data_IF_745116408662
#
_entry.id   IF_745116408662
#
_cell.length_a   1.000
_cell.length_b   1.000
_cell.length_c   1.000
_cell.angle_alpha   90.00
_cell.angle_beta   90.00
_cell.angle_gamma   90.00
#
_symmetry.space_group_name_H-M   'P 1'
#
loop_
_entity.id
_entity.type
_entity.pdbx_description
1 polymer ?
#
# COMPACT_ATOMS: atom_id res chain seq x y z
N UNK A 1 33.20 -6.79 0.83
CA UNK A 1 32.71 -6.35 1.85
C UNK A 1 31.37 -6.32 2.49
N UNK A 2 30.72 -6.75 3.07
CA UNK A 2 29.10 -6.78 3.18
C UNK A 2 28.52 -5.78 3.72
N UNK A 3 28.10 -4.46 3.13
CA UNK A 3 26.97 -3.39 3.75
C UNK A 3 25.72 -3.80 3.06
N UNK A 4 25.04 -4.64 4.12
CA UNK A 4 24.04 -3.90 4.21
C UNK A 4 23.75 -2.73 5.29
N UNK A 5 24.20 -1.80 4.13
CA UNK A 5 23.49 -0.64 4.72
C UNK A 5 22.20 -0.70 5.07
N UNK A 6 21.53 -1.43 5.73
CA UNK A 6 20.23 -1.39 6.67
C UNK A 6 20.38 0.26 6.68
N UNK A 7 19.70 1.22 5.72
CA UNK A 7 19.28 2.59 6.73
C UNK A 7 18.05 1.34 7.56
N UNK A 8 18.78 1.38 8.92
CA UNK A 8 17.71 1.41 10.41
C UNK A 8 15.99 2.03 9.79
N UNK A 9 15.48 1.22 8.93
CA UNK A 9 14.00 1.22 9.56
C UNK A 9 14.23 0.46 10.99
N UNK A 10 13.45 1.01 11.95
CA UNK A 10 14.46 0.79 13.33
C UNK A 10 14.13 -1.03 13.25
N UNK A 11 14.85 -1.56 13.73
CA UNK A 11 14.69 -3.38 14.48
C UNK A 11 14.26 -3.10 16.05
N UNK A 12 12.62 -3.13 16.23
CA UNK A 12 12.03 -2.89 17.69
C UNK A 12 12.23 -4.29 18.16
N UNK A 13 13.34 -4.69 18.66
CA UNK A 13 13.57 -5.93 19.73
C UNK A 13 12.68 -5.47 20.99
N UNK A 14 11.70 -6.45 21.08
CA UNK A 14 11.12 -6.72 22.10
C UNK A 14 12.10 -7.01 23.20
N UNK A 15 11.70 -6.25 24.02
CA UNK A 15 12.35 -6.40 25.44
C UNK A 15 11.28 -6.65 25.98
N UNK A 16 11.62 -7.86 27.26
CA UNK A 16 10.40 -8.57 27.84
C UNK A 16 10.60 -7.49 29.75
N UNK A 17 9.71 -7.76 30.22
CA UNK A 17 9.17 -7.22 31.62
C UNK A 17 10.23 -7.38 32.81
N UNK A 18 10.19 -6.69 33.46
CA UNK A 18 10.16 -6.83 34.96
C UNK A 18 10.01 -5.49 35.44
N UNK A 19 9.26 -5.03 36.59
CA UNK A 19 9.77 -4.34 37.81
C UNK A 19 9.12 -3.02 38.27
N UNK A 20 8.34 -3.36 38.81
CA UNK A 20 8.16 -2.51 40.43
C UNK A 20 6.73 -1.22 40.36
N UNK A 21 5.66 -1.61 40.62
CA UNK A 21 4.90 -0.83 41.11
C UNK A 21 5.38 0.60 42.64
N UNK A 22 4.72 1.46 42.50
CA UNK A 22 4.05 2.19 43.50
C UNK A 22 2.42 2.55 43.82
N UNK A 23 2.28 2.13 44.75
CA UNK A 23 0.81 2.55 45.31
C UNK A 23 0.61 4.20 45.15
N UNK A 24 -0.91 4.32 44.33
CA UNK A 24 -0.82 6.23 44.86
C UNK A 24 -2.49 5.87 44.82
N UNK A 25 -2.99 6.68 46.09
CA UNK A 25 -3.95 7.01 46.54
C UNK A 25 -4.82 7.03 45.43
N UNK A 26 -6.48 6.93 45.90
CA UNK A 26 -7.48 6.85 45.80
C UNK A 26 -7.99 8.23 45.81
N UNK A 27 -8.38 9.07 44.82
CA UNK A 27 -8.93 10.39 44.32
C UNK A 27 -9.94 10.41 43.48
N UNK A 28 -11.21 10.70 44.18
CA UNK A 28 -12.51 10.06 43.16
C UNK A 28 -12.57 11.64 42.95
N UNK A 29 -12.47 11.09 41.18
CA UNK A 29 -13.20 12.24 39.89
C UNK A 29 -14.33 11.62 39.22
N UNK A 30 -15.32 12.29 39.45
CA UNK A 30 -16.46 12.06 38.36
C UNK A 30 -16.56 11.97 37.11
N UNK A 31 -17.04 10.50 37.02
CA UNK A 31 -17.55 10.06 35.22
C UNK A 31 -17.69 11.23 34.60
N UNK A 32 -17.11 11.89 33.45
CA UNK A 32 -17.16 12.47 32.42
C UNK A 32 -18.08 11.37 31.67
N UNK A 33 -19.30 12.24 30.76
CA UNK A 33 -20.19 11.28 30.44
C UNK A 33 -19.19 10.47 29.10
N UNK A 34 -19.17 8.83 28.93
CA UNK A 34 -18.60 8.97 27.72
C UNK A 34 -18.92 9.33 26.13
N UNK A 35 -18.31 10.07 25.51
CA UNK A 35 -18.94 10.43 24.55
C UNK A 35 -18.82 9.91 23.54
N UNK A 36 -19.41 9.21 23.15
CA UNK A 36 -19.38 7.84 21.73
C UNK A 36 -18.00 8.09 21.27
N UNK A 37 -17.48 7.09 21.68
CA UNK A 37 -16.17 6.74 21.52
C UNK A 37 -16.67 5.96 19.72
N UNK A 38 -17.29 6.66 19.11
CA UNK A 38 -16.95 6.19 17.31
C UNK A 38 -15.97 5.97 16.75
N UNK A 39 -15.26 4.63 16.87
CA UNK A 39 -14.37 3.51 16.90
C UNK A 39 -13.72 4.75 15.64
N UNK A 40 -12.67 5.17 16.33
CA UNK A 40 -11.46 5.61 15.67
C UNK A 40 -10.79 4.60 14.43
N UNK A 41 -11.60 4.73 13.26
CA UNK A 41 -11.80 4.10 12.30
C UNK A 41 -10.68 3.20 11.68
N UNK A 42 -10.18 2.53 11.71
CA UNK A 42 -8.92 2.11 10.00
C UNK A 42 -9.58 2.56 8.81
N UNK A 43 -10.50 2.47 8.51
CA UNK A 43 -11.84 3.60 7.78
C UNK A 43 -11.07 4.37 6.61
N UNK A 44 -10.29 5.33 7.78
CA UNK A 44 -9.59 6.76 7.35
C UNK A 44 -8.41 6.42 6.45
N UNK A 45 -7.59 4.94 6.61
CA UNK A 45 -6.22 5.10 5.88
C UNK A 45 -7.00 4.70 4.73
N UNK A 46 -7.83 3.74 4.50
CA UNK A 46 -8.56 3.18 3.23
C UNK A 46 -8.51 4.28 2.57
N UNK A 47 -9.83 4.98 3.17
CA UNK A 47 -10.38 6.19 2.34
C UNK A 47 -9.34 7.29 1.89
N UNK A 48 -8.28 7.98 2.33
CA UNK A 48 -7.19 8.54 2.11
C UNK A 48 -6.55 7.82 1.51
N UNK A 49 -5.88 6.54 1.22
CA UNK A 49 -5.57 6.13 -0.27
C UNK A 49 -6.40 6.05 -1.57
N UNK A 50 -7.73 5.69 -1.29
CA UNK A 50 -8.47 5.48 -2.70
C UNK A 50 -8.94 7.07 -3.32
N UNK A 51 -8.94 8.26 -2.14
CA UNK A 51 -9.02 9.53 -2.72
C UNK A 51 -7.66 10.16 -3.21
N UNK A 52 -6.66 9.27 -2.70
CA UNK A 52 -5.31 9.80 -3.31
C UNK A 52 -5.48 9.23 -4.75
N UNK A 53 -5.53 7.75 -5.05
CA UNK A 53 -5.48 7.53 -6.21
C UNK A 53 -6.96 7.93 -7.33
N UNK A 54 -7.55 8.14 -6.74
CA UNK A 54 -8.86 8.77 -7.56
C UNK A 54 -7.98 10.40 -9.00
N UNK A 55 -7.43 11.29 -7.32
CA UNK A 55 -6.93 12.46 -7.74
C UNK A 55 -5.62 11.87 -9.09
N UNK A 56 -5.27 11.07 -8.73
CA UNK A 56 -3.84 10.28 -10.07
C UNK A 56 -4.28 10.14 -11.15
N UNK A 57 -5.65 9.62 -10.74
CA UNK A 57 -6.32 8.78 -12.13
C UNK A 57 -6.83 10.17 -13.15
N UNK A 58 -7.46 11.38 -12.20
CA UNK A 58 -7.93 12.11 -12.45
C UNK A 58 -7.30 13.21 -13.47
N UNK A 59 -5.70 13.40 -12.84
CA UNK A 59 -4.92 13.90 -13.47
C UNK A 59 -4.07 13.41 -14.50
N UNK A 60 -4.20 11.92 -14.43
CA UNK A 60 -3.65 11.60 -16.19
C UNK A 60 -4.83 11.57 -16.84
N UNK A 61 -5.87 11.57 -16.77
CA UNK A 61 -6.36 11.79 -18.10
C UNK A 61 -6.77 13.21 -18.08
N UNK A 62 -6.64 14.34 -17.70
CA UNK A 62 -6.18 15.37 -17.79
C UNK A 62 -4.97 15.77 -18.96
N UNK A 63 -3.94 15.33 -18.31
CA UNK A 63 -2.51 15.21 -18.97
C UNK A 63 -2.88 14.55 -20.66
N UNK A 64 -3.82 13.83 -20.90
CA UNK A 64 -4.07 13.06 -21.95
C UNK A 64 -5.22 13.12 -22.62
N UNK A 65 -5.75 14.61 -22.43
CA UNK A 65 -6.64 15.69 -23.37
C UNK A 65 -7.96 15.23 -23.28
N UNK A 66 -7.94 14.71 -21.30
CA UNK A 66 -9.97 14.75 -21.11
C UNK A 66 -9.82 16.07 -20.97
N UNK A 67 -10.99 16.81 -21.46
CA UNK A 67 -11.90 17.84 -21.23
C UNK A 67 -12.17 17.36 -19.83
N UNK A 68 -11.61 17.87 -18.71
CA UNK A 68 -12.17 17.78 -17.92
C UNK A 68 -11.56 19.34 -16.58
N UNK A 69 -12.12 19.57 -16.02
CA UNK A 69 -11.98 21.37 -15.05
C UNK A 69 -11.24 20.22 -13.58
N UNK A 70 -9.93 19.91 -13.61
CA UNK A 70 -9.79 19.96 -12.33
C UNK A 70 -9.40 20.76 -11.48
N UNK A 71 -9.38 21.25 -9.90
CA UNK A 71 -9.22 22.44 -9.34
C UNK A 71 -8.50 21.49 -8.31
N UNK A 72 -6.68 21.90 -8.62
CA UNK A 72 -5.90 21.58 -7.57
C UNK A 72 -5.79 22.20 -6.27
N UNK A 73 -5.97 21.55 -5.46
CA UNK A 73 -5.82 22.35 -3.88
C UNK A 73 -4.42 22.40 -3.55
N UNK A 74 -3.85 22.96 -2.56
CA UNK A 74 -2.12 23.23 -2.19
C UNK A 74 -2.01 21.39 -1.44
N UNK A 75 -0.81 20.84 -1.59
CA UNK A 75 -0.85 20.05 -0.93
C UNK A 75 -1.28 19.48 0.99
N UNK A 76 -1.53 20.62 1.27
CA UNK A 76 -2.07 20.12 2.89
C UNK A 76 -3.54 20.66 2.65
N UNK A 77 -4.36 21.08 1.82
CA UNK A 77 -5.40 21.45 1.49
C UNK A 77 -6.44 20.40 0.64
N UNK A 78 -5.72 19.21 0.34
CA UNK A 78 -6.28 17.94 -0.13
C UNK A 78 -6.70 17.36 0.56
N UNK A 79 -7.55 16.21 0.21
CA UNK A 79 -8.35 14.84 1.83
C UNK A 79 -6.88 15.01 2.31
N UNK A 80 -5.85 14.03 1.34
CA UNK A 80 -4.98 13.24 2.40
C UNK A 80 -4.17 14.42 2.88
N UNK A 81 -3.98 15.56 2.66
CA UNK A 81 -3.31 16.32 3.41
C UNK A 81 -4.07 16.90 4.67
N UNK A 82 -4.93 17.42 4.74
CA UNK A 82 -6.04 17.62 5.63
C UNK A 82 -5.85 16.39 6.73
N UNK A 83 -6.03 15.35 6.10
CA UNK A 83 -5.74 13.95 7.29
C UNK A 83 -4.29 13.62 7.71
N UNK A 84 -3.32 13.89 6.89
CA UNK A 84 -1.69 13.93 7.46
C UNK A 84 -1.30 14.84 8.47
N UNK A 85 -2.20 15.98 8.36
CA UNK A 85 -2.00 17.39 9.13
C UNK A 85 -2.66 16.67 10.36
N UNK A 86 -3.83 16.26 10.54
CA UNK A 86 -4.80 15.95 11.46
C UNK A 86 -4.26 15.12 11.90
N UNK A 87 -5.49 13.65 11.74
CA UNK A 87 -5.66 12.76 12.57
C UNK A 87 -4.49 11.74 12.34
N UNK A 88 -4.09 11.66 11.03
CA UNK A 88 -2.70 11.24 10.65
C UNK A 88 -1.36 10.95 11.54
N UNK A 89 -1.48 12.07 12.03
CA UNK A 89 -0.26 12.17 13.14
C UNK A 89 -0.45 11.90 14.37
N UNK A 90 -2.05 11.15 14.52
CA UNK A 90 -2.00 10.70 16.22
C UNK A 90 -2.24 9.72 15.67
N UNK A 91 -2.44 8.81 14.59
CA UNK A 91 -2.65 7.41 14.42
C UNK A 91 -1.34 6.85 13.64
N UNK A 92 -0.64 7.33 13.10
CA UNK A 92 0.68 6.89 12.55
C UNK A 92 1.59 7.22 13.89
N UNK A 93 1.93 6.08 14.55
CA UNK A 93 3.27 6.01 15.56
C UNK A 93 4.23 6.32 14.92
N UNK A 94 4.71 5.50 13.93
CA UNK A 94 5.75 5.37 12.97
C UNK A 94 6.10 6.61 12.99
N UNK A 95 6.80 7.71 13.24
CA UNK A 95 7.71 8.75 12.44
C UNK A 95 8.04 9.17 11.24
N UNK A 96 9.01 7.95 10.82
CA UNK A 96 9.51 7.98 9.83
C UNK A 96 8.58 7.23 8.97
N UNK A 97 7.47 6.80 8.79
CA UNK A 97 6.64 6.44 7.45
C UNK A 97 5.60 7.62 7.65
N UNK A 98 5.21 8.77 8.47
CA UNK A 98 4.68 9.79 8.30
C UNK A 98 5.53 11.03 7.88
N UNK A 99 6.77 10.69 7.79
CA UNK A 99 7.76 11.81 7.41
C UNK A 99 7.92 11.30 5.94
N UNK A 100 8.23 10.03 5.66
CA UNK A 100 8.07 9.48 3.79
C UNK A 100 6.70 10.24 3.33
N UNK A 101 5.63 9.62 4.12
CA UNK A 101 4.38 10.30 3.42
C UNK A 101 4.50 11.57 3.10
N UNK A 102 4.23 12.38 3.93
CA UNK A 102 4.54 14.03 3.68
C UNK A 102 5.66 14.60 2.62
N UNK A 103 6.62 13.53 2.53
CA UNK A 103 7.58 13.85 1.64
C UNK A 103 7.11 13.67 0.02
N UNK A 104 6.83 12.07 0.01
CA UNK A 104 6.19 12.23 -1.53
C UNK A 104 5.05 12.45 -1.99
N UNK A 105 3.90 12.96 -1.16
CA UNK A 105 2.96 13.70 -1.09
C UNK A 105 3.16 15.28 -1.49
N UNK A 106 3.92 15.65 -1.22
CA UNK A 106 4.40 17.13 -1.75
C UNK A 106 4.76 16.85 -2.70
N UNK A 107 5.72 16.04 -3.14
CA UNK A 107 6.56 15.89 -4.28
C UNK A 107 5.36 15.55 -5.79
N UNK A 108 4.44 14.56 -5.67
CA UNK A 108 3.58 14.35 -6.08
C UNK A 108 2.80 15.79 -6.64
N UNK A 109 2.24 16.55 -5.74
CA UNK A 109 1.44 17.94 -5.67
C UNK A 109 2.01 18.59 -6.71
N UNK A 110 3.79 18.84 -6.39
CA UNK A 110 4.34 19.50 -7.50
C UNK A 110 5.08 19.08 -8.96
N UNK A 111 5.08 17.76 -8.88
CA UNK A 111 4.64 17.22 -10.22
C UNK A 111 3.49 17.46 -11.02
N UNK A 112 1.95 17.07 -10.02
CA UNK A 112 0.56 17.53 -10.82
C UNK A 112 0.52 19.05 -11.04
N UNK A 113 0.95 19.93 -10.55
CA UNK A 113 0.90 21.12 -10.90
C UNK A 113 1.69 21.80 -12.11
N UNK A 114 2.83 20.77 -12.74
CA UNK A 114 3.46 20.98 -13.56
C UNK A 114 2.61 20.24 -14.75
N UNK A 115 1.76 18.99 -14.29
CA UNK A 115 1.05 18.22 -15.28
C UNK A 115 0.10 19.60 -15.55
N UNK A 116 -0.20 19.92 -14.56
CA UNK A 116 -1.71 21.49 -15.35
C UNK A 116 -1.46 21.87 -15.33
N UNK A 117 -0.19 22.66 -15.10
CA UNK A 117 0.62 23.55 -15.99
C UNK A 117 0.75 24.06 -17.61
N UNK A 118 0.68 22.61 -17.80
CA UNK A 118 0.86 22.29 -19.39
C UNK A 118 -0.07 21.39 -20.00
N UNK A 119 -1.02 21.16 -19.29
CA UNK A 119 -2.11 20.08 -19.78
C UNK A 119 -2.20 20.46 -21.15
N UNK A 120 -3.47 20.34 -21.98
CA UNK A 120 -3.99 20.52 -23.60
C UNK A 120 -4.43 21.60 -23.10
N UNK A 121 -5.17 22.20 -22.71
CA UNK A 121 -6.38 23.10 -22.40
C UNK A 121 -5.70 24.42 -21.76
N UNK A 122 -4.62 24.03 -21.16
CA UNK A 122 -3.81 25.97 -20.86
C UNK A 122 -3.46 26.27 -22.00
N UNK A 123 -3.10 27.92 -22.41
CA UNK A 123 -2.02 28.79 -22.76
C UNK A 123 -0.89 28.54 -22.64
N UNK A 124 -0.87 28.00 -21.88
CA UNK A 124 0.84 27.45 -21.75
C UNK A 124 1.56 27.00 -23.05
N UNK A 125 3.27 27.39 -23.08
CA UNK A 125 3.91 26.86 -24.14
C UNK A 125 4.15 25.18 -24.55
N UNK A 126 3.97 24.96 -25.44
CA UNK A 126 3.79 23.22 -25.57
C UNK A 126 5.35 22.50 -24.60
N UNK A 127 5.38 21.85 -24.64
CA UNK A 127 6.26 20.85 -23.36
C UNK A 127 7.63 20.65 -24.79
N UNK A 128 8.50 19.95 -24.65
CA UNK A 128 9.29 19.33 -24.84
C UNK A 128 8.86 18.26 -25.27
N UNK A 129 9.09 17.37 -26.32
CA UNK A 129 8.30 16.05 -26.87
C UNK A 129 8.72 15.02 -25.76
N UNK A 130 8.08 14.68 -24.99
CA UNK A 130 8.29 13.26 -24.03
C UNK A 130 8.36 13.57 -22.46
N UNK A 131 8.68 15.20 -22.58
CA UNK A 131 8.53 15.53 -21.16
C UNK A 131 6.94 15.67 -20.39
N UNK A 132 5.73 15.19 -21.19
CA UNK A 132 5.03 14.96 -20.29
C UNK A 132 4.98 13.47 -20.01
N UNK A 133 5.31 12.49 -20.95
CA UNK A 133 5.84 11.33 -20.43
C UNK A 133 6.69 11.12 -19.08
N UNK A 134 7.73 11.78 -18.81
CA UNK A 134 8.27 12.01 -17.92
C UNK A 134 7.60 12.53 -16.54
N UNK A 135 6.66 13.51 -16.91
CA UNK A 135 5.94 13.86 -15.35
C UNK A 135 5.21 12.67 -15.26
N UNK A 136 4.20 12.59 -15.95
CA UNK A 136 3.28 11.26 -16.04
C UNK A 136 4.10 10.08 -14.96
N UNK A 137 5.18 9.81 -15.63
CA UNK A 137 5.77 8.77 -14.89
C UNK A 137 6.08 8.75 -13.48
N UNK A 138 6.96 10.35 -13.32
CA UNK A 138 7.56 10.74 -11.75
C UNK A 138 5.94 10.59 -10.64
N UNK A 139 4.99 10.85 -11.85
CA UNK A 139 3.46 11.53 -10.86
C UNK A 139 2.96 10.07 -10.07
N UNK A 140 3.01 8.92 -10.85
CA UNK A 140 2.98 7.69 -10.57
C UNK A 140 3.68 6.64 -9.98
N UNK A 141 5.08 6.93 -10.04
CA UNK A 141 6.14 6.73 -9.12
C UNK A 141 5.62 7.35 -8.01
N UNK A 142 5.84 8.99 -7.65
CA UNK A 142 5.17 9.74 -6.40
C UNK A 142 3.79 8.50 -5.18
N UNK A 143 2.81 8.33 -6.30
CA UNK A 143 1.74 7.75 -5.94
C UNK A 143 1.80 6.64 -5.61
N UNK A 144 2.51 5.59 -6.25
CA UNK A 144 2.96 4.34 -5.30
C UNK A 144 3.78 4.17 -4.51
N UNK A 145 4.73 5.35 -4.07
CA UNK A 145 5.45 5.69 -2.38
C UNK A 145 4.13 5.52 -1.67
N UNK A 146 3.74 6.30 -2.05
CA UNK A 146 2.01 7.14 -1.12
C UNK A 146 1.35 6.38 -0.26
N UNK A 147 0.91 5.26 -2.10
CA UNK A 147 0.15 4.17 -1.78
C UNK A 147 0.60 2.56 -0.92
N UNK A 148 2.00 2.35 -1.00
CA UNK A 148 3.08 1.67 -0.34
C UNK A 148 2.93 2.19 1.44
N UNK A 149 3.44 3.40 1.64
CA UNK A 149 3.49 3.71 2.92
C UNK A 149 1.85 3.97 3.44
N UNK A 150 0.55 4.30 3.02
CA UNK A 150 -0.45 4.23 3.53
C UNK A 150 -0.78 2.83 4.15
N UNK A 151 -0.68 1.65 2.82
CA UNK A 151 -0.69 0.30 3.42
C UNK A 151 0.36 -0.09 4.52
N UNK A 152 1.07 0.40 4.41
CA UNK A 152 1.93 0.16 5.87
C UNK A 152 1.30 0.78 7.29
N UNK A 153 1.15 2.14 7.10
CA UNK A 153 0.12 2.23 8.17
C UNK A 153 -0.66 1.63 8.57
N UNK A 154 -1.88 1.21 7.42
CA UNK A 154 -3.08 0.03 7.78
C UNK A 154 -1.97 -1.03 8.21
N UNK A 155 -1.55 -1.71 7.70
CA UNK A 155 -1.06 -2.50 8.48
C UNK A 155 -0.28 -2.61 9.79
N UNK A 156 0.35 -1.62 10.22
CA UNK A 156 0.99 -1.42 11.70
C UNK A 156 -0.38 -1.14 12.56
N UNK A 157 -1.58 -0.74 11.95
CA UNK A 157 -2.10 -0.61 12.83
C UNK A 157 -3.52 -1.91 12.78
N UNK A 158 -3.20 -2.68 12.12
CA UNK A 158 -4.34 -4.26 11.99
C UNK A 158 -3.18 -5.29 12.62
N UNK A 159 -1.89 -4.85 12.82
CA UNK A 159 -0.87 -5.77 12.73
C UNK A 159 -0.80 -7.29 14.09
N UNK A 160 -1.95 -7.08 14.61
CA UNK A 160 -2.16 -7.95 15.81
C UNK A 160 -3.51 -8.84 15.63
N UNK A 161 -4.46 -8.35 14.60
CA UNK A 161 -5.55 -8.84 14.51
C UNK A 161 -4.99 -9.66 13.21
N UNK A 162 -4.56 -9.38 12.32
CA UNK A 162 -3.87 -10.63 10.91
C UNK A 162 -2.74 -11.21 11.66
N UNK A 163 -3.59 -11.98 12.06
CA UNK A 163 -3.03 -13.08 12.95
C UNK A 163 -2.20 -14.39 11.60
N UNK A 164 -2.34 -13.61 10.62
CA UNK A 164 -1.96 -14.36 9.38
C UNK A 164 -0.72 -15.66 10.08
N UNK A 165 -1.20 -16.78 9.86
CA UNK A 165 -0.15 -17.55 10.19
C UNK A 165 1.50 -17.93 9.84
N UNK A 166 2.39 -17.43 10.39
CA UNK A 166 3.80 -17.73 10.23
C UNK A 166 3.74 -18.59 9.15
N UNK A 167 5.06 -18.05 8.08
CA UNK A 167 5.67 -18.60 6.93
C UNK A 167 5.43 -20.27 7.07
N UNK A 168 5.61 -21.21 7.98
CA UNK A 168 5.87 -22.70 8.28
C UNK A 168 4.32 -23.13 7.84
N UNK A 169 3.29 -22.45 8.21
CA UNK A 169 1.80 -23.29 7.80
C UNK A 169 1.61 -22.69 6.31
N UNK A 170 0.65 -24.12 5.74
CA UNK A 170 0.38 -23.55 3.97
C UNK A 170 -1.11 -22.69 4.06
N UNK A 171 -0.35 -21.55 3.74
CA UNK A 171 -1.14 -20.44 3.46
C UNK A 171 -2.48 -20.31 2.76
N UNK A 172 -2.22 -21.35 1.93
CA UNK A 172 -3.18 -22.07 1.06
C UNK A 172 -4.62 -22.44 1.22
N UNK A 173 -4.23 -22.63 2.63
CA UNK A 173 -5.76 -23.44 3.33
C UNK A 173 -6.20 -22.04 4.21
N UNK A 174 -5.81 -21.57 4.58
CA UNK A 174 -6.21 -20.52 5.39
C UNK A 174 -6.59 -19.45 4.32
N UNK A 175 -6.38 -18.97 3.11
CA UNK A 175 -6.82 -18.52 1.97
C UNK A 175 -7.92 -18.47 0.98
N UNK A 176 -8.01 -20.28 1.07
CA UNK A 176 -9.18 -21.08 0.74
C UNK A 176 -10.17 -20.32 1.63
N UNK A 177 -10.15 -20.53 2.65
CA UNK A 177 -11.16 -20.35 3.83
C UNK A 177 -11.52 -18.83 3.78
N UNK A 178 -10.80 -18.03 3.04
CA UNK A 178 -11.37 -16.30 3.35
C UNK A 178 -11.35 -16.10 2.46
N UNK A 179 -11.50 -17.04 1.23
CA UNK A 179 -12.14 -16.37 -0.48
C UNK A 179 -12.79 -17.89 -1.17
N UNK A 180 -13.60 -18.38 -0.43
CA UNK A 180 -14.52 -19.65 -0.76
C UNK A 180 -15.65 -19.79 0.64
N UNK A 181 -15.79 -18.52 1.06
CA UNK A 181 -17.51 -18.16 1.56
C UNK A 181 -18.33 -18.06 0.78
N UNK A 182 -19.73 -18.38 0.91
CA UNK A 182 -21.14 -18.87 0.23
C UNK A 182 -21.23 -17.32 -0.61
N UNK A 183 -21.26 -16.77 -1.48
CA UNK A 183 -21.12 -15.48 -2.31
C UNK A 183 -22.74 -15.12 -2.65
N UNK A 184 -23.34 -14.24 -1.75
CA UNK A 184 -24.52 -14.07 -1.56
C UNK A 184 -24.78 -12.32 -2.06
N UNK A 185 -26.03 -11.56 -2.66
CA UNK A 185 -26.03 -10.08 -2.98
C UNK A 185 -24.91 -9.12 -2.18
N UNK A 186 -24.60 -9.96 -0.61
CA UNK A 186 -23.70 -9.11 -0.09
C UNK A 186 -22.54 -9.26 -1.17
N UNK A 187 -21.85 -9.85 -1.94
CA UNK A 187 -20.67 -10.42 -2.81
C UNK A 187 -19.68 -9.11 -3.04
N UNK A 188 -19.91 -7.91 -3.60
CA UNK A 188 -19.37 -6.88 -3.93
C UNK A 188 -18.31 -6.34 -2.22
N UNK A 189 -18.90 -5.97 -1.10
CA UNK A 189 -18.29 -5.68 -0.34
C UNK A 189 -17.56 -6.46 -0.09
N UNK A 190 -17.89 -7.79 0.05
CA UNK A 190 -16.96 -9.31 0.03
C UNK A 190 -15.28 -9.41 -0.81
N UNK A 191 -15.91 -8.63 -2.26
CA UNK A 191 -14.97 -8.48 -2.88
C UNK A 191 -14.03 -7.35 -2.33
N UNK A 192 -14.49 -6.18 -2.01
CA UNK A 192 -13.30 -4.95 -1.67
C UNK A 192 -12.71 -5.73 -0.17
N UNK A 193 -13.45 -6.22 0.71
CA UNK A 193 -12.51 -6.64 1.86
C UNK A 193 -11.27 -7.81 1.12
N UNK A 194 -12.01 -8.81 0.11
CA UNK A 194 -10.94 -9.51 -0.26
C UNK A 194 -9.89 -8.71 -0.91
N UNK A 195 -9.95 -8.14 -1.61
CA UNK A 195 -8.73 -7.38 -2.27
C UNK A 195 -7.81 -6.68 -1.38
N UNK A 196 -8.26 -5.69 -0.08
CA UNK A 196 -7.47 -5.13 1.06
C UNK A 196 -6.51 -6.30 1.83
N UNK A 197 -7.16 -7.08 1.88
CA UNK A 197 -6.70 -8.65 2.63
C UNK A 197 -5.51 -9.01 1.96
N UNK A 198 -5.75 -9.23 0.82
CA UNK A 198 -4.00 -9.34 -0.12
C UNK A 198 -3.64 -8.66 -0.24
N UNK A 199 -3.63 -7.43 -0.35
CA UNK A 199 -2.68 -6.11 -0.56
C UNK A 199 -2.20 -6.31 0.61
N UNK A 200 -2.34 -6.50 2.22
CA UNK A 200 -2.05 -5.99 3.58
C UNK A 200 -1.16 -7.58 3.84
N UNK A 201 -1.60 -8.54 3.39
CA UNK A 201 -0.89 -10.02 3.07
C UNK A 201 0.50 -10.43 2.55
N UNK A 202 0.32 -9.25 1.50
CA UNK A 202 1.29 -9.11 0.55
C UNK A 202 2.36 -8.38 0.84
N UNK A 203 1.91 -6.93 1.35
CA UNK A 203 3.66 -6.02 2.25
C UNK A 203 3.74 -6.71 3.17
N UNK A 204 3.03 -7.84 3.89
CA UNK A 204 3.25 -8.75 4.98
C UNK A 204 4.32 -9.30 4.70
N UNK A 205 4.27 -10.14 3.78
CA UNK A 205 5.06 -10.77 2.93
C UNK A 205 6.73 -10.39 2.77
N UNK A 206 6.19 -9.24 1.74
CA UNK A 206 7.76 -8.22 1.56
C UNK A 206 8.29 -7.94 2.20
N UNK A 207 7.93 -7.41 3.79
CA UNK A 207 8.70 -6.98 4.64
C UNK A 207 9.74 -7.86 5.09
N UNK A 208 9.02 -9.32 5.47
CA UNK A 208 9.64 -10.23 5.86
C UNK A 208 10.93 -10.76 4.86
N UNK A 209 11.05 -10.58 3.68
CA UNK A 209 12.05 -11.27 2.73
C UNK A 209 13.46 -10.74 3.29
N UNK A 210 13.72 -9.64 3.73
CA UNK A 210 14.93 -9.41 4.33
C UNK A 210 15.36 -10.76 5.44
N UNK A 211 14.60 -10.67 6.39
CA UNK A 211 14.45 -12.31 7.18
C UNK A 211 14.53 -13.32 6.34
N UNK A 212 14.23 -13.88 5.77
CA UNK A 212 14.28 -14.94 5.15
C UNK A 212 15.12 -14.86 3.98
N UNK A 213 16.14 -14.08 3.51
CA UNK A 213 17.68 -13.91 2.85
C UNK A 213 18.67 -13.79 3.91
N UNK A 214 18.11 -13.56 5.53
CA UNK A 214 19.37 -14.00 6.18
C UNK A 214 19.96 -15.36 6.14
N UNK A 215 21.29 -15.18 6.34
CA UNK A 215 22.33 -16.36 6.12
C UNK A 215 22.03 -17.00 4.52
N UNK A 216 22.20 -16.19 3.84
CA UNK A 216 21.92 -16.38 2.22
C UNK A 216 20.63 -17.28 2.08
N UNK A 217 19.70 -17.28 2.79
CA UNK A 217 18.79 -18.27 2.41
C UNK A 217 18.73 -19.52 2.33
N UNK A 218 19.78 -20.01 3.17
CA UNK A 218 19.90 -21.57 3.32
C UNK A 218 18.68 -22.84 3.12
N UNK A 219 17.75 -22.67 3.78
CA UNK A 219 16.46 -22.93 4.54
C UNK A 219 15.51 -22.73 3.89
N UNK A 220 15.31 -21.55 2.97
CA UNK A 220 14.09 -21.24 2.35
C UNK A 220 13.77 -22.03 1.16
N UNK A 221 12.85 -22.21 0.21
CA UNK A 221 12.41 -22.35 -0.20
C UNK A 221 11.18 -21.85 -0.88
N UNK A 222 11.06 -20.49 -1.77
CA UNK A 222 10.11 -19.74 -2.37
C UNK A 222 8.93 -20.42 -2.91
N UNK A 223 7.51 -20.50 -2.33
CA UNK A 223 6.50 -21.22 -3.09
C UNK A 223 6.47 -20.37 -4.76
N UNK A 224 6.18 -21.25 -5.79
CA UNK A 224 5.75 -20.72 -7.19
C UNK A 224 4.39 -19.53 -7.16
N UNK A 225 4.77 -18.71 -7.54
CA UNK A 225 3.75 -17.26 -7.91
C UNK A 225 2.20 -18.03 -7.46
N UNK A 226 1.83 -19.27 -8.02
CA UNK A 226 0.43 -19.40 -8.81
C UNK A 226 -0.13 -20.73 -7.58
N UNK A 227 0.87 -20.89 -6.26
CA UNK A 227 0.41 -21.39 -5.20
C UNK A 227 0.69 -20.84 -4.31
N UNK A 228 1.07 -19.02 -3.89
CA UNK A 228 1.22 -18.10 -2.95
C UNK A 228 -0.62 -17.94 -2.48
N UNK A 229 -0.74 -17.02 -1.67
CA UNK A 229 -1.78 -16.68 -1.08
C UNK A 229 -2.44 -15.44 -2.45
N UNK A 230 -1.75 -14.59 -2.84
CA UNK A 230 -2.11 -13.86 -4.01
C UNK A 230 -2.46 -14.69 -5.46
N UNK A 231 -1.39 -15.63 -5.55
CA UNK A 231 -1.33 -16.64 -6.80
C UNK A 231 -2.90 -17.35 -6.48
N UNK A 232 -3.03 -17.84 -5.82
CA UNK A 232 -4.13 -18.54 -5.66
C UNK A 232 -5.60 -17.50 -5.48
N UNK A 233 -5.53 -16.58 -5.19
CA UNK A 233 -6.45 -15.96 -5.57
C UNK A 233 -6.73 -15.30 -6.95
N UNK A 234 -5.61 -14.28 -7.19
CA UNK A 234 -5.74 -14.25 -8.98
C UNK A 234 -6.41 -14.76 -9.85
N UNK A 235 -5.59 -16.66 -9.77
CA UNK A 235 -6.04 -17.45 -10.51
C UNK A 235 -7.05 -18.09 -10.41
N UNK A 236 -7.77 -18.31 -9.29
CA UNK A 236 -8.86 -18.88 -8.77
C UNK A 236 -10.46 -17.64 -8.47
N UNK A 237 -10.21 -16.72 -7.59
CA UNK A 237 -11.84 -15.70 -7.85
C UNK A 237 -11.12 -14.73 -8.79
N UNK A 238 -10.02 -13.71 -8.58
CA UNK A 238 -9.96 -12.56 -9.40
C UNK A 238 -9.89 -12.48 -10.76
N UNK A 239 -8.97 -13.26 -11.41
CA UNK A 239 -9.85 -13.04 -12.94
C UNK A 239 -10.64 -14.07 -13.44
N UNK A 240 -11.83 -14.79 -12.36
CA UNK A 240 -12.88 -15.01 -13.24
C UNK A 240 -13.88 -14.03 -12.47
N UNK A 241 -13.68 -13.09 -11.66
CA UNK A 241 -14.68 -12.34 -11.29
C UNK A 241 -13.97 -10.85 -12.02
N UNK A 242 -12.76 -10.56 -12.04
CA UNK A 242 -12.63 -9.27 -12.46
C UNK A 242 -11.47 -9.12 -13.71
N UNK A 243 -11.24 -10.40 -14.30
CA UNK A 243 -10.13 -10.18 -15.33
C UNK A 243 -10.29 -9.23 -16.44
N UNK A 244 -11.91 -8.62 -16.62
CA UNK A 244 -12.07 -7.53 -17.44
C UNK A 244 -10.96 -6.27 -16.58
N UNK A 245 -11.10 -6.05 -15.74
CA UNK A 245 -9.93 -4.84 -15.13
C UNK A 245 -8.51 -5.30 -15.35
N UNK A 246 -8.30 -4.44 -16.53
CA UNK A 246 -6.75 -4.46 -17.11
C UNK A 246 -6.03 -4.61 -16.06
N UNK A 247 -5.95 -3.81 -14.98
CA UNK A 247 -4.86 -3.67 -13.69
C UNK A 247 -4.77 -5.37 -13.19
N UNK A 248 -5.63 -5.81 -13.22
CA UNK A 248 -5.48 -7.21 -12.54
C UNK A 248 -4.68 -7.72 -13.54
N UNK A 249 -4.77 -7.87 -14.87
CA UNK A 249 -4.21 -8.81 -15.64
C UNK A 249 -2.10 -8.27 -15.37
N UNK A 250 -2.07 -6.40 -15.47
CA UNK A 250 -0.94 -6.01 -14.70
C UNK A 250 -0.41 -6.63 -13.11
N UNK A 251 -1.58 -6.86 -12.45
CA UNK A 251 -1.07 -7.26 -11.08
C UNK A 251 -0.46 -8.96 -11.57
N UNK A 252 -1.05 -9.69 -12.11
CA UNK A 252 -0.87 -10.97 -12.08
C UNK A 252 0.97 -10.91 -13.20
N UNK A 253 0.87 -10.45 -13.88
CA UNK A 253 2.26 -9.92 -14.68
C UNK A 253 3.17 -9.59 -13.63
N UNK A 254 3.28 -8.53 -13.11
CA UNK A 254 4.19 -7.84 -11.52
C UNK A 254 4.33 -8.86 -10.65
N UNK A 255 3.11 -9.42 -10.36
CA UNK A 255 3.33 -10.85 -9.20
C UNK A 255 4.36 -11.91 -9.50
N UNK A 256 4.20 -12.30 -10.89
CA UNK A 256 4.98 -13.57 -11.47
C UNK A 256 6.24 -12.99 -11.75
N UNK A 257 6.72 -11.75 -11.77
CA UNK A 257 7.58 -11.05 -12.10
C UNK A 257 8.70 -11.19 -10.53
N UNK A 258 7.84 -10.76 -9.18
CA UNK A 258 8.21 -10.88 -8.54
C UNK A 258 8.70 -11.67 -7.89
N UNK A 259 8.07 -13.13 -7.97
CA UNK A 259 8.53 -14.51 -8.00
C UNK A 259 9.33 -14.64 -8.33
N UNK A 260 9.76 -14.52 -9.77
CA UNK A 260 11.05 -14.38 -10.54
C UNK A 260 12.08 -13.84 -9.77
N UNK A 261 12.24 -12.77 -9.42
CA UNK A 261 13.14 -12.05 -8.98
C UNK A 261 13.80 -12.52 -7.76
N UNK A 262 12.39 -12.78 -6.69
CA UNK A 262 13.18 -13.46 -5.44
C UNK A 262 14.14 -14.54 -5.36
N UNK A 263 13.35 -15.57 -6.38
CA UNK A 263 13.99 -16.56 -6.86
C UNK A 263 15.38 -16.46 -7.28
N UNK A 264 15.63 -15.15 -7.88
CA UNK A 264 16.82 -15.18 -8.74
C UNK A 264 17.53 -14.35 -7.30
N UNK A 265 17.35 -13.47 -6.52
CA UNK A 265 17.97 -13.35 -5.31
C UNK A 265 18.65 -14.22 -4.82
N UNK A 266 17.67 -15.38 -3.95
CA UNK A 266 18.07 -16.33 -3.39
C UNK A 266 19.43 -16.92 -4.00
N UNK A 267 18.89 -17.24 -5.62
CA UNK A 267 20.29 -17.88 -5.89
C UNK A 267 21.71 -17.34 -6.18
N UNK A 268 21.40 -15.81 -6.66
CA UNK A 268 22.62 -15.14 -6.23
C UNK A 268 23.27 -14.94 -5.00
N UNK A 269 22.63 -15.04 -3.63
CA UNK A 269 23.12 -14.97 -2.26
C UNK A 269 23.29 -16.27 -2.23
N UNK A 270 23.13 -17.52 -2.74
CA UNK A 270 23.45 -19.03 -2.34
C UNK A 270 24.80 -18.96 -3.27
N UNK A 271 25.40 -18.39 -4.51
CA UNK A 271 25.95 -18.40 -4.95
C UNK A 271 27.77 -17.62 -4.72
N UNK A 272 27.14 -16.25 -3.61
CA UNK A 272 28.50 -15.58 -3.23
C UNK A 272 28.29 -14.55 -4.13
N UNK A 273 27.11 -14.03 -4.88
CA UNK A 273 27.27 -12.87 -6.25
C UNK A 273 26.38 -11.45 -5.40
N UNK A 274 26.98 -11.33 -4.22
CA UNK A 274 26.41 -10.18 -3.65
C UNK A 274 25.64 -9.14 -4.38
N UNK A 275 26.52 -8.40 -5.06
CA UNK A 275 26.04 -7.17 -5.88
C UNK A 275 24.97 -7.72 -7.36
N UNK A 276 24.61 -9.26 -7.12
CA UNK A 276 23.64 -9.34 -8.48
C UNK A 276 22.18 -9.48 -7.77
N UNK A 277 22.28 -10.08 -6.35
CA UNK A 277 21.76 -10.55 -5.16
C UNK A 277 21.06 -9.35 -4.96
N UNK A 278 21.67 -7.56 -4.63
CA UNK A 278 20.70 -6.77 -4.01
C UNK A 278 20.82 -6.24 -5.95
N UNK A 279 20.89 -6.20 -6.38
CA UNK A 279 19.71 -5.67 -7.83
C UNK A 279 19.01 -6.27 -7.81
N UNK A 280 19.11 -7.20 -7.91
CA UNK A 280 17.60 -8.48 -8.38
C UNK A 280 16.37 -8.29 -7.12
N UNK A 281 17.02 -7.70 -5.72
CA UNK A 281 16.14 -7.79 -4.65
C UNK A 281 15.37 -6.23 -4.68
N UNK A 282 16.31 -5.14 -5.30
CA UNK A 282 15.82 -4.09 -5.45
C UNK A 282 14.71 -4.21 -6.47
N UNK A 283 14.87 -5.07 -7.51
CA UNK A 283 13.48 -5.03 -8.25
C UNK A 283 11.98 -5.49 -7.59
N UNK A 284 13.09 -6.60 -6.83
CA UNK A 284 11.84 -7.34 -6.03
C UNK A 284 11.14 -6.63 -5.02
N UNK A 285 11.33 -5.21 -4.56
CA UNK A 285 10.87 -4.27 -4.05
C UNK A 285 9.82 -3.13 -4.35
N UNK A 286 10.54 -2.85 -5.64
CA UNK A 286 10.03 -2.36 -6.87
C UNK A 286 8.47 -2.55 -7.44
N UNK A 287 8.44 -3.85 -7.54
CA UNK A 287 7.80 -4.71 -8.38
C UNK A 287 6.54 -4.84 -6.99
N UNK A 288 6.44 -5.01 -5.68
CA UNK A 288 6.05 -5.30 -4.47
C UNK A 288 5.42 -3.79 -4.82
N UNK A 289 5.74 -2.88 -4.46
CA UNK A 289 4.68 -2.06 -5.01
C UNK A 289 4.05 -1.63 -6.12
N UNK A 290 4.57 -1.99 -6.89
CA UNK A 290 3.78 -1.55 -8.44
C UNK A 290 2.17 -2.58 -8.06
N UNK A 291 2.59 -3.83 -7.35
CA UNK A 291 1.31 -5.18 -7.23
C UNK A 291 0.77 -4.25 -6.01
N UNK A 292 1.07 -3.81 -4.74
CA UNK A 292 0.34 -2.75 -4.21
C UNK A 292 -0.62 -1.52 -4.17
N UNK A 293 0.17 -1.07 -5.24
CA UNK A 293 -0.56 -0.09 -6.35
C UNK A 293 -1.41 -0.86 -7.07
N UNK A 294 -1.00 -1.31 -7.81
CA UNK A 294 -2.33 -2.25 -8.76
C UNK A 294 -3.38 -3.09 -7.82
N UNK A 295 -2.96 -3.43 -6.73
CA UNK A 295 -4.44 -3.94 -5.96
C UNK A 295 -5.28 -2.74 -5.43
N UNK A 296 -4.59 -1.75 -5.16
CA UNK A 296 -4.86 -0.47 -4.73
C UNK A 296 -5.90 -0.16 -5.86
N UNK A 297 -5.80 0.16 -7.15
CA UNK A 297 -6.70 0.74 -8.45
C UNK A 297 -7.92 -0.65 -8.24
N UNK A 298 -7.37 -1.31 -8.29
CA UNK A 298 -8.53 -2.60 -8.75
C UNK A 298 -9.84 -2.25 -7.15
N UNK A 299 -9.32 -1.95 -6.15
CA UNK A 299 -10.05 -1.78 -5.44
C UNK A 299 -11.06 -0.42 -5.30
N UNK A 300 -10.09 0.92 -5.86
CA UNK A 300 -11.02 1.81 -6.22
C UNK A 300 -11.51 1.84 -7.24
N UNK A 301 -11.38 0.68 -8.58
CA UNK A 301 -12.58 0.73 -9.55
C UNK A 301 -13.76 -0.04 -8.88
N UNK A 302 -13.63 -1.21 -8.00
CA UNK A 302 -14.73 -1.93 -7.44
C UNK A 302 -15.52 -0.89 -6.73
N UNK A 303 -15.19 0.28 -5.95
CA UNK A 303 -15.61 1.09 -5.11
C UNK A 303 -16.57 2.13 -6.02
N UNK A 304 -16.25 1.94 -6.88
CA UNK A 304 -16.85 3.42 -7.82
C UNK A 304 -17.12 4.56 -7.28
N UNK A 305 -17.38 5.77 -8.03
CA UNK A 305 -17.42 7.25 -7.31
C UNK A 305 -18.69 7.42 -6.61
N UNK A 306 -19.64 6.75 -6.37
CA UNK A 306 -20.50 6.44 -5.58
C UNK A 306 -20.21 5.99 -3.88
N UNK A 307 -19.38 5.46 -3.96
CA UNK A 307 -19.10 4.73 -2.39
C UNK A 307 -18.08 6.10 -1.98
N UNK A 308 -17.01 6.49 -2.77
CA UNK A 308 -16.29 7.78 -2.10
C UNK A 308 -17.06 9.08 -1.79
N UNK A 309 -18.12 9.43 -2.33
CA UNK A 309 -18.85 10.51 -2.56
C UNK A 309 -19.29 10.40 -0.82
N UNK A 310 -20.28 9.20 -0.44
CA UNK A 310 -20.50 9.03 1.07
C UNK A 310 -19.42 9.28 2.11
N UNK A 311 -18.36 9.26 1.40
CA UNK A 311 -17.08 9.15 2.34
C UNK A 311 -16.43 10.52 2.57
N UNK A 312 -16.44 11.68 1.48
CA UNK A 312 -16.08 13.02 1.55
C UNK A 312 -17.43 13.46 2.39
N UNK A 313 -18.54 13.03 2.53
CA UNK A 313 -18.79 14.02 3.32
C UNK A 313 -19.03 13.79 4.69
N UNK A 314 -17.98 12.86 5.16
CA UNK A 314 -17.79 12.18 6.74
C UNK A 314 -16.83 13.06 7.37
N UNK A 315 -15.90 13.71 6.06
CA UNK A 315 -14.62 14.13 6.43
C UNK A 315 -14.83 16.26 6.92
N UNK A 316 -15.75 16.55 5.59
CA UNK A 316 -16.48 17.73 5.66
C UNK A 316 -16.54 17.99 7.21
#
# INVERSE_FOLDING_TARGET
MIIFFFLSIGNLQNQGAKGRMPDRHASHATPTPAGDNIMSTPLDVNIARISHLRWELELEAVALGANKTLHMPKHQDCELGIWLHSRGQQQIENRSLLEGLLSWHKQFHQTAELIMLHGPSTQSPPLPKGKMDELLAQLRSSSRHIVTLLTQAELEFYGDELKIPSTSQPLAKFVTRLFQGPHTAASETIGILEIGHARLVHLQWANHLPDTFRNRGRHVSLEPAELCALGVWIHGTGLKRFGQINELVLCDQAHTAFHTRAAETLRNLRKHRDEHADRAYAEVLNLSKEIIYLLSVIEYRLLGDAAISRFSSIIS
#
